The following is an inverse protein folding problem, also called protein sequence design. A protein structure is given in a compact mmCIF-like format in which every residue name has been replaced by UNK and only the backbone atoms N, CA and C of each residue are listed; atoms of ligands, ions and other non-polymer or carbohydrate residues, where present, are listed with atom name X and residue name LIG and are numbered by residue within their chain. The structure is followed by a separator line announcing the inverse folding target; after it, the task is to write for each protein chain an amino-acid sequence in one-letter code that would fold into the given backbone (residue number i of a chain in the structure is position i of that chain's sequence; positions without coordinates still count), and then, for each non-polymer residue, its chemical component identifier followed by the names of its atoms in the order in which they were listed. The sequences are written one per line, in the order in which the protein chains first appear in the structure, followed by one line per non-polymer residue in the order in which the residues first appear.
data_IF_098878381134
#
_entry.id   IF_098878381134
#
_cell.length_a   1.000
_cell.length_b   1.000
_cell.length_c   1.000
_cell.angle_alpha   90.00
_cell.angle_beta   90.00
_cell.angle_gamma   90.00
#
_symmetry.space_group_name_H-M   'P 1'
#
loop_
_entity.id
_entity.type
_entity.pdbx_description
1 polymer ?
#
# COMPACT_ATOMS: atom_id res chain seq x y z
N UNK A 1 -8.69 -5.56 -52.72
CA UNK A 1 -9.00 -7.14 -53.71
C UNK A 1 -10.05 -7.90 -52.39
N UNK A 2 -11.24 -7.95 -52.28
CA UNK A 2 -11.79 -8.40 -51.38
C UNK A 2 -12.16 -9.74 -52.09
N UNK A 3 -11.83 -11.27 -51.64
CA UNK A 3 -12.68 -12.68 -51.48
C UNK A 3 -13.48 -12.42 -51.08
N UNK A 4 -14.63 -13.02 -50.85
CA UNK A 4 -16.04 -13.37 -50.30
C UNK A 4 -16.15 -14.99 -50.54
N UNK A 5 -16.29 -15.75 -49.61
CA UNK A 5 -16.40 -17.11 -49.52
C UNK A 5 -17.80 -17.31 -49.21
N UNK A 6 -19.23 -17.69 -49.64
CA UNK A 6 -20.60 -17.92 -49.36
C UNK A 6 -20.08 -19.10 -49.20
N UNK A 7 -20.52 -19.91 -47.83
CA UNK A 7 -21.16 -20.89 -47.40
C UNK A 7 -22.54 -21.49 -47.16
N UNK A 8 -23.46 -22.26 -48.13
CA UNK A 8 -24.58 -22.50 -48.17
C UNK A 8 -25.04 -22.97 -46.98
N UNK A 9 -25.91 -22.91 -46.07
CA UNK A 9 -26.47 -23.72 -45.08
C UNK A 9 -27.69 -23.65 -45.34
N UNK A 10 -27.90 -25.40 -45.50
CA UNK A 10 -29.54 -25.91 -45.96
C UNK A 10 -30.29 -25.70 -44.61
N UNK A 11 -31.08 -25.70 -45.33
CA UNK A 11 -32.48 -25.45 -44.19
C UNK A 11 -33.62 -26.58 -44.07
N UNK A 12 -33.03 -27.63 -43.54
CA UNK A 12 -34.11 -28.61 -43.29
C UNK A 12 -33.90 -29.59 -42.04
N UNK A 13 -34.54 -29.61 -41.41
CA UNK A 13 -35.22 -30.70 -40.63
C UNK A 13 -35.34 -29.96 -38.74
N UNK A 14 -36.17 -29.78 -38.46
CA UNK A 14 -36.56 -29.44 -36.92
C UNK A 14 -37.22 -30.57 -36.63
N UNK A 15 -36.62 -31.24 -35.39
CA UNK A 15 -37.31 -32.39 -34.88
C UNK A 15 -38.71 -32.09 -33.73
N UNK A 16 -39.76 -32.89 -33.38
CA UNK A 16 -40.92 -32.29 -33.06
C UNK A 16 -40.79 -32.16 -31.37
N UNK A 17 -41.12 -31.32 -30.89
CA UNK A 17 -40.83 -31.06 -29.26
C UNK A 17 -42.41 -31.67 -28.77
N UNK A 18 -41.79 -33.36 -27.59
CA UNK A 18 -42.84 -33.99 -27.78
C UNK A 18 -43.05 -32.89 -25.73
N UNK A 19 -44.22 -32.52 -26.00
CA UNK A 19 -45.14 -31.45 -25.14
C UNK A 19 -45.29 -32.31 -23.94
N UNK A 20 -44.44 -33.23 -23.08
CA UNK A 20 -44.94 -33.86 -21.79
C UNK A 20 -43.75 -32.89 -20.90
N UNK A 21 -44.45 -31.92 -19.95
CA UNK A 21 -44.10 -31.05 -18.94
C UNK A 21 -43.65 -32.50 -17.88
N UNK A 22 -42.44 -32.47 -17.35
CA UNK A 22 -42.07 -33.16 -16.57
C UNK A 22 -42.54 -31.90 -15.50
N UNK A 23 -43.28 -31.79 -14.09
CA UNK A 23 -43.67 -31.83 -13.46
C UNK A 23 -42.52 -32.01 -12.35
N UNK A 24 -41.62 -31.36 -12.21
CA UNK A 24 -40.39 -31.55 -11.26
C UNK A 24 -41.12 -31.62 -9.88
N UNK A 25 -41.09 -32.37 -9.13
CA UNK A 25 -41.47 -31.88 -7.45
C UNK A 25 -40.64 -30.74 -6.73
N UNK A 26 -41.58 -29.76 -6.83
CA UNK A 26 -40.61 -28.52 -6.01
C UNK A 26 -40.41 -29.20 -4.75
N UNK A 27 -39.12 -29.47 -4.70
CA UNK A 27 -38.50 -29.29 -3.80
C UNK A 27 -38.81 -28.24 -2.55
N UNK A 28 -38.92 -28.43 -0.79
CA UNK A 28 -39.33 -27.71 0.06
C UNK A 28 -38.47 -26.92 0.32
N UNK A 29 -38.64 -25.39 0.37
CA UNK A 29 -37.68 -24.34 0.93
C UNK A 29 -37.05 -24.37 1.40
N UNK A 30 -37.44 -25.31 2.77
CA UNK A 30 -35.94 -25.71 4.06
C UNK A 30 -34.84 -26.62 3.84
N UNK A 31 -34.27 -27.28 2.29
CA UNK A 31 -33.38 -28.25 1.68
C UNK A 31 -32.10 -26.70 2.05
N UNK A 32 -32.61 -25.46 1.92
CA UNK A 32 -31.17 -24.70 1.76
C UNK A 32 -30.43 -23.79 3.32
N UNK A 33 -29.69 -23.86 3.55
CA UNK A 33 -28.93 -23.07 4.60
C UNK A 33 -29.50 -21.85 4.53
N UNK A 34 -29.88 -21.39 5.29
CA UNK A 34 -30.01 -19.77 5.49
C UNK A 34 -28.87 -18.81 5.14
N UNK A 35 -29.09 -18.08 4.31
CA UNK A 35 -28.12 -17.11 3.38
C UNK A 35 -26.86 -16.48 4.62
N UNK A 36 -27.96 -16.23 5.97
CA UNK A 36 -26.96 -16.04 7.55
C UNK A 36 -26.14 -17.30 7.67
N UNK A 37 -27.15 -18.45 7.79
CA UNK A 37 -25.81 -19.40 7.87
C UNK A 37 -24.53 -19.71 7.20
N UNK A 38 -25.12 -19.62 5.85
CA UNK A 38 -23.75 -19.31 4.59
C UNK A 38 -22.88 -18.71 5.19
N UNK A 39 -23.16 -17.26 5.60
CA UNK A 39 -22.25 -15.94 5.57
C UNK A 39 -21.36 -16.83 6.71
N UNK A 40 -22.11 -17.09 7.69
CA UNK A 40 -21.41 -16.99 9.23
C UNK A 40 -20.43 -18.58 9.24
N UNK A 41 -20.69 -19.25 8.23
CA UNK A 41 -19.54 -20.69 7.98
C UNK A 41 -18.61 -19.73 6.72
N UNK A 42 -18.86 -19.29 5.91
CA UNK A 42 -17.85 -18.22 5.40
C UNK A 42 -16.79 -17.34 6.29
N UNK A 43 -17.81 -16.78 7.37
CA UNK A 43 -17.02 -15.93 8.01
C UNK A 43 -16.04 -16.55 9.03
N UNK A 44 -16.25 -18.10 9.14
CA UNK A 44 -15.88 -18.96 10.52
C UNK A 44 -14.62 -19.23 9.49
N UNK A 45 -14.67 -20.14 8.23
CA UNK A 45 -13.78 -20.69 6.85
C UNK A 45 -12.48 -19.49 6.94
N UNK A 46 -13.04 -18.10 6.74
CA UNK A 46 -11.80 -17.62 6.07
C UNK A 46 -11.66 -16.48 7.38
N UNK A 47 -11.61 -16.57 8.66
CA UNK A 47 -11.33 -15.83 9.41
C UNK A 47 -11.51 -14.63 9.27
N UNK A 48 -12.77 -14.23 9.23
CA UNK A 48 -13.37 -13.08 9.34
C UNK A 48 -14.07 -12.64 10.12
N UNK A 49 -13.73 -10.99 10.62
CA UNK A 49 -14.68 -10.18 11.89
C UNK A 49 -16.62 -10.27 11.42
N UNK A 50 -17.13 -10.67 12.63
CA UNK A 50 -18.47 -9.93 12.28
C UNK A 50 -18.69 -8.73 11.96
N UNK A 51 -19.77 -8.55 10.77
CA UNK A 51 -20.24 -7.03 11.01
C UNK A 51 -21.50 -6.56 11.72
N UNK A 52 -20.63 -6.04 12.99
CA UNK A 52 -20.78 -5.60 14.28
C UNK A 52 -21.26 -4.17 14.11
N UNK A 53 -20.90 -3.33 13.33
CA UNK A 53 -20.66 -2.25 13.22
C UNK A 53 -19.99 -1.06 14.17
N UNK A 54 -19.10 -2.03 15.25
CA UNK A 54 -18.00 -1.59 16.15
C UNK A 54 -17.13 -1.10 15.85
N UNK A 55 -16.25 0.05 16.19
CA UNK A 55 -14.92 -0.42 15.62
C UNK A 55 -14.08 -0.36 16.47
N UNK A 56 -13.38 -1.93 15.59
CA UNK A 56 -12.31 -2.69 16.10
C UNK A 56 -11.19 -2.73 15.98
N UNK A 57 -10.93 -1.59 15.04
CA UNK A 57 -9.22 -1.64 14.92
C UNK A 57 -8.60 -2.07 14.01
N UNK A 58 -9.92 -2.98 13.08
CA UNK A 58 -9.24 -3.79 11.68
C UNK A 58 -8.66 -3.33 10.75
N UNK A 59 -8.64 -2.41 10.70
CA UNK A 59 -8.36 -1.36 9.22
C UNK A 59 -7.00 -0.74 9.93
N UNK A 60 -6.95 -0.46 10.61
CA UNK A 60 -5.42 -0.25 11.27
C UNK A 60 -4.06 -1.89 11.51
N UNK A 61 -5.39 -2.49 11.92
CA UNK A 61 -4.45 -4.20 11.86
C UNK A 61 -4.28 -4.76 10.17
N UNK A 62 -5.00 -4.47 9.37
CA UNK A 62 -5.44 -5.16 8.08
C UNK A 62 -4.53 -3.93 6.88
N UNK A 63 -3.73 -3.06 7.64
CA UNK A 63 -2.68 -2.00 6.26
C UNK A 63 -1.41 -2.74 6.72
N UNK A 64 -1.08 -3.17 5.32
CA UNK A 64 0.43 -3.41 5.59
C UNK A 64 1.34 -2.45 5.83
N UNK A 65 2.49 -3.08 6.65
CA UNK A 65 3.50 -2.17 7.38
C UNK A 65 4.41 -1.68 5.90
N UNK A 66 4.46 -0.42 6.01
CA UNK A 66 5.29 0.24 5.19
C UNK A 66 6.81 0.75 5.96
N UNK A 67 6.96 0.76 6.73
CA UNK A 67 8.28 1.15 7.34
C UNK A 67 9.72 0.75 6.52
N UNK A 68 9.67 -0.63 6.07
CA UNK A 68 11.00 -0.57 5.70
C UNK A 68 11.05 0.08 4.41
N UNK A 69 9.98 -0.22 3.17
CA UNK A 69 10.14 0.74 2.15
C UNK A 69 10.46 2.21 2.52
N UNK A 70 9.79 2.63 3.37
CA UNK A 70 10.02 4.14 3.77
C UNK A 70 11.84 4.24 4.50
N UNK A 71 12.08 3.70 4.83
CA UNK A 71 13.64 3.54 5.48
C UNK A 71 14.46 3.19 4.22
N UNK A 72 13.71 2.11 3.82
CA UNK A 72 15.15 2.17 2.08
C UNK A 72 14.96 3.34 0.70
N UNK A 73 14.13 4.56 1.29
CA UNK A 73 14.08 5.79 0.35
C UNK A 73 15.28 6.19 0.30
N UNK A 74 16.03 6.14 1.34
CA UNK A 74 17.15 6.65 1.63
C UNK A 74 18.51 5.70 1.35
N UNK A 75 19.33 6.07 0.12
CA UNK A 75 20.25 4.32 -0.29
C UNK A 75 21.51 4.77 1.10
N UNK A 76 21.59 5.71 1.60
CA UNK A 76 22.77 5.68 2.73
C UNK A 76 21.94 6.49 3.89
N UNK A 77 22.29 5.56 5.10
CA UNK A 77 21.84 5.95 6.28
C UNK A 77 22.44 7.48 6.16
N UNK A 78 21.61 8.62 7.15
CA UNK A 78 21.51 9.61 7.11
C UNK A 78 23.07 9.98 7.62
N UNK A 79 23.66 9.54 8.53
CA UNK A 79 25.19 9.44 8.72
C UNK A 79 26.06 9.13 7.56
N UNK A 80 25.97 8.22 6.99
CA UNK A 80 27.34 8.37 5.52
C UNK A 80 26.80 9.47 4.62
N UNK A 81 25.23 10.39 4.63
CA UNK A 81 25.15 11.47 3.85
C UNK A 81 25.82 12.64 4.23
N UNK A 82 26.00 12.58 5.78
CA UNK A 82 26.53 14.00 6.37
C UNK A 82 28.45 14.08 6.15
N UNK A 83 28.87 13.14 5.88
CA UNK A 83 30.24 12.42 6.03
C UNK A 83 30.78 11.13 6.24
N UNK A 84 29.99 10.09 6.93
CA UNK A 84 30.40 9.03 7.17
C UNK A 84 32.11 9.22 7.75
N UNK A 85 32.40 7.71 7.17
CA UNK A 85 34.19 7.96 7.45
C UNK A 85 34.75 8.22 5.98
N UNK A 86 34.81 9.23 5.22
CA UNK A 86 35.05 9.40 3.89
C UNK A 86 36.25 10.48 4.26
N UNK A 87 37.48 9.58 3.97
CA UNK A 87 38.77 10.63 3.99
C UNK A 87 38.45 12.22 3.35
N UNK A 88 37.95 12.60 2.66
CA UNK A 88 37.57 14.07 1.75
C UNK A 88 36.33 14.93 3.09
N UNK A 89 35.80 14.31 3.86
CA UNK A 89 34.93 14.83 4.92
C UNK A 89 35.91 15.22 6.03
N UNK A 90 37.09 14.54 6.54
CA UNK A 90 37.76 15.24 7.37
C UNK A 90 38.40 16.17 7.17
N UNK A 91 39.21 16.47 5.29
CA UNK A 91 39.82 17.37 5.31
C UNK A 91 38.71 18.73 5.22
N UNK A 92 37.46 18.37 4.45
CA UNK A 92 36.72 20.02 4.20
C UNK A 92 35.90 20.07 5.81
N UNK A 93 35.73 19.42 6.80
CA UNK A 93 36.40 19.92 8.28
C UNK A 93 37.40 20.40 9.42
N UNK A 94 38.24 20.08 8.58
CA UNK A 94 39.79 20.45 9.07
C UNK A 94 39.53 22.32 8.23
N UNK A 95 39.31 22.00 7.00
CA UNK A 95 39.38 24.16 6.42
C UNK A 95 38.03 24.74 7.24
N UNK A 96 36.82 24.05 7.51
CA UNK A 96 35.83 24.31 8.18
C UNK A 96 36.43 25.34 9.51
N UNK A 97 36.95 23.83 10.25
CA UNK A 97 37.81 24.70 11.61
C UNK A 97 38.62 25.64 11.84
N UNK A 98 39.32 25.54 10.37
CA UNK A 98 40.41 27.02 10.02
C UNK A 98 40.06 28.36 9.70
N UNK A 99 39.29 27.90 9.12
CA UNK A 99 38.25 29.29 9.05
C UNK A 99 37.41 29.80 10.24
N UNK A 100 36.82 28.87 11.32
CA UNK A 100 36.07 29.15 12.36
C UNK A 100 37.33 29.92 13.25
N UNK A 101 38.56 29.84 13.34
CA UNK A 101 39.66 30.05 14.59
C UNK A 101 39.87 31.39 13.67
N UNK A 102 40.12 31.44 12.16
CA UNK A 102 40.52 33.19 12.09
C UNK A 102 39.49 33.91 11.65
N UNK A 103 38.16 33.32 11.82
CA UNK A 103 36.99 34.72 12.26
C UNK A 103 37.26 34.74 13.86
N UNK A 104 37.88 34.20 14.62
CA UNK A 104 37.88 34.18 15.83
C UNK A 104 38.87 35.26 16.89
N UNK A 105 40.06 34.76 15.80
CA UNK A 105 41.22 36.15 15.89
C UNK A 105 40.72 37.56 15.23
N UNK A 106 39.58 37.75 14.43
CA UNK A 106 39.05 39.10 13.93
C UNK A 106 37.90 39.63 14.82
N UNK A 107 37.43 38.61 15.88
CA UNK A 107 35.96 39.04 16.73
C UNK A 107 34.94 38.92 16.05
N UNK A 108 34.94 38.47 14.64
CA UNK A 108 33.75 38.09 14.21
C UNK A 108 32.89 36.81 14.28
N UNK A 109 33.08 36.27 15.29
CA UNK A 109 32.64 35.29 16.08
C UNK A 109 30.98 35.00 15.91
N UNK A 110 30.22 34.15 15.54
CA UNK A 110 28.73 33.74 15.75
C UNK A 110 28.59 34.00 16.99
N UNK A 111 27.81 34.79 17.61
CA UNK A 111 27.68 34.66 19.10
C UNK A 111 27.15 33.10 19.74
N UNK A 112 27.17 32.76 20.66
CA UNK A 112 26.69 31.97 21.44
C UNK A 112 24.88 31.88 21.14
N UNK A 113 24.60 30.40 20.90
CA UNK A 113 23.31 30.67 20.48
C UNK A 113 22.50 30.81 21.80
N UNK A 114 21.01 31.76 21.53
CA UNK A 114 20.49 31.99 22.67
C UNK A 114 21.28 33.38 23.25
N UNK A 115 22.42 33.66 22.93
CA UNK A 115 23.25 35.06 23.06
C UNK A 115 23.51 35.93 22.06
N UNK A 116 22.38 36.18 21.32
CA UNK A 116 22.22 36.85 20.21
C UNK A 116 22.23 38.74 20.58
N UNK A 117 22.60 39.36 19.61
CA UNK A 117 22.32 41.19 20.26
C UNK A 117 20.90 41.18 20.46
N UNK A 118 19.66 40.52 20.48
CA UNK A 118 18.25 40.74 20.40
C UNK A 118 18.29 40.17 21.41
N UNK A 119 18.59 39.20 22.18
CA UNK A 119 18.35 37.97 22.90
C UNK A 119 17.58 38.82 24.60
N UNK A 120 18.47 39.76 24.70
CA UNK A 120 18.50 40.41 25.95
C UNK A 120 16.92 41.94 26.25
N UNK A 121 15.97 41.86 25.51
CA UNK A 121 14.85 42.57 25.13
C UNK A 121 14.02 41.65 25.66
#
# INVERSE_FOLDING_TARGET
MTRYWTSGYDSSSEPASDKRARVLPELPASTMASPQQIADLSRKIFQRLPQRNIPSGNKVISKQLKGDKVASWFNKPLLLRMGGDDPNFEILNEERLGKLDQMKRRGKTIPKKGAGKRSKK
#
